data_IF_839918924590
#
_entry.id   IF_839918924590
#
_cell.length_a   1.000
_cell.length_b   1.000
_cell.length_c   1.000
_cell.angle_alpha   90.00
_cell.angle_beta   90.00
_cell.angle_gamma   90.00
#
_symmetry.space_group_name_H-M   'P 1'
#
loop_
_entity.id
_entity.type
_entity.pdbx_description
1 polymer ?
#
# COMPACT_ATOMS: atom_id res chain seq x y z
N UNK A 1 -0.88 13.27 23.45
CA UNK A 1 -0.57 13.44 21.95
C UNK A 1 0.00 14.09 21.27
N UNK A 2 1.27 13.80 20.74
CA UNK A 2 2.23 14.70 19.73
C UNK A 2 1.19 14.93 18.85
N UNK A 3 1.72 16.74 18.97
CA UNK A 3 1.26 17.58 17.82
C UNK A 3 1.65 17.11 16.36
N UNK A 4 1.13 17.93 15.75
CA UNK A 4 1.31 17.97 14.01
C UNK A 4 2.92 18.35 13.91
N UNK A 5 2.97 19.89 15.16
CA UNK A 5 4.76 20.05 15.25
C UNK A 5 5.62 19.23 15.22
N UNK A 6 5.19 18.10 16.32
CA UNK A 6 6.49 17.26 16.83
C UNK A 6 6.52 16.24 16.09
N UNK A 7 5.38 15.82 14.71
CA UNK A 7 5.59 15.00 14.08
C UNK A 7 6.59 15.38 13.00
N UNK A 8 6.45 17.18 12.49
CA UNK A 8 7.20 17.78 11.16
C UNK A 8 8.74 17.53 11.72
N UNK A 9 8.72 17.81 12.88
CA UNK A 9 9.99 17.90 13.92
C UNK A 9 10.80 16.68 13.52
N UNK A 10 10.15 15.54 13.48
CA UNK A 10 10.16 14.42 13.49
C UNK A 10 10.74 14.09 11.78
N UNK A 11 9.90 13.97 11.22
CA UNK A 11 10.10 14.02 9.93
C UNK A 11 11.50 14.47 9.45
N UNK A 12 11.92 16.04 9.74
CA UNK A 12 12.69 16.88 9.08
C UNK A 12 14.16 16.08 9.72
N UNK A 13 14.15 15.26 11.24
CA UNK A 13 15.23 14.73 11.68
C UNK A 13 15.37 13.69 10.71
N UNK A 14 14.31 12.24 10.19
CA UNK A 14 14.43 11.04 9.88
C UNK A 14 15.01 11.88 8.08
N UNK A 15 14.62 12.71 7.45
CA UNK A 15 15.31 13.39 6.32
C UNK A 15 16.06 13.77 6.33
N UNK A 16 17.37 14.33 7.62
CA UNK A 16 18.34 14.25 7.59
C UNK A 16 19.48 13.55 7.59
N UNK A 17 18.92 12.29 8.06
CA UNK A 17 19.69 11.46 8.27
C UNK A 17 19.50 10.13 7.00
N UNK A 18 18.74 10.46 6.55
CA UNK A 18 18.29 9.44 5.68
C UNK A 18 18.22 10.35 3.81
N UNK A 19 18.57 11.41 4.09
CA UNK A 19 18.06 12.08 2.66
C UNK A 19 16.58 12.35 2.02
N UNK A 20 16.28 13.28 1.38
CA UNK A 20 15.14 13.86 0.86
C UNK A 20 15.27 12.37 -0.37
N UNK A 21 16.15 11.61 -0.91
CA UNK A 21 16.12 10.56 -1.94
C UNK A 21 16.14 9.39 -1.53
N UNK A 22 16.38 9.04 -0.72
CA UNK A 22 16.35 7.55 0.16
C UNK A 22 14.95 7.34 0.62
N UNK A 23 14.14 8.09 1.36
CA UNK A 23 12.48 7.91 1.41
C UNK A 23 12.12 7.37 0.62
N UNK A 24 11.60 8.14 -0.50
CA UNK A 24 11.26 7.80 -2.05
C UNK A 24 11.03 6.60 -2.39
N UNK A 25 12.12 5.93 -2.21
CA UNK A 25 12.75 4.99 -2.93
C UNK A 25 12.59 4.05 -1.57
N UNK A 26 12.77 4.21 -0.38
CA UNK A 26 12.24 2.90 0.50
C UNK A 26 10.60 2.52 0.40
N UNK A 27 10.01 3.96 0.53
CA UNK A 27 8.25 3.81 -0.03
C UNK A 27 8.04 3.04 -1.08
N UNK A 28 8.83 3.17 -2.23
CA UNK A 28 8.37 2.49 -3.51
C UNK A 28 8.26 1.36 -3.46
N UNK A 29 9.49 0.68 -3.27
CA UNK A 29 9.99 -1.19 -3.00
C UNK A 29 9.25 -1.41 -1.87
N UNK A 30 8.83 -0.89 -0.72
CA UNK A 30 7.75 -1.70 0.52
C UNK A 30 6.13 -1.65 -0.26
N UNK A 31 5.83 -0.30 -1.08
CA UNK A 31 4.74 -0.29 -1.21
C UNK A 31 4.41 -1.14 -2.61
N UNK A 32 5.27 -1.56 -3.52
CA UNK A 32 5.48 -2.79 -4.55
C UNK A 32 5.26 -3.40 -3.73
N UNK A 33 5.82 -4.58 -3.00
CA UNK A 33 5.78 -5.74 -1.89
C UNK A 33 4.58 -5.82 -1.15
N UNK A 34 3.83 -4.57 -0.55
CA UNK A 34 2.36 -4.75 0.37
C UNK A 34 1.58 -4.89 -0.78
N UNK A 35 1.60 -4.28 -2.25
CA UNK A 35 0.49 -4.20 -3.08
C UNK A 35 0.55 -5.86 -4.00
N UNK A 36 1.85 -6.35 -4.00
CA UNK A 36 1.73 -7.96 -4.58
C UNK A 36 1.22 -8.36 -3.29
N UNK A 37 1.68 -8.66 -2.38
CA UNK A 37 0.76 -9.18 -0.94
C UNK A 37 -0.51 -9.31 -1.34
N UNK A 38 -1.03 -7.93 -1.39
CA UNK A 38 -2.40 -7.73 -0.99
C UNK A 38 -3.18 -8.39 -2.33
N UNK A 39 -2.53 -8.48 -3.33
CA UNK A 39 -2.81 -8.83 -4.60
C UNK A 39 -2.82 -10.57 -4.64
N UNK A 40 -1.70 -11.28 -4.65
CA UNK A 40 -2.15 -12.94 -3.92
C UNK A 40 -2.97 -12.99 -2.82
N UNK A 41 -3.10 -12.35 -2.05
CA UNK A 41 -3.73 -12.17 -0.77
C UNK A 41 -5.63 -12.64 -1.44
N UNK A 42 -5.86 -11.42 -2.15
CA UNK A 42 -7.05 -11.27 -3.27
C UNK A 42 -7.26 -12.19 -3.92
N UNK A 43 -6.75 -12.16 -4.85
CA UNK A 43 -6.62 -14.07 -5.95
C UNK A 43 -7.13 -15.15 -4.98
N UNK A 44 -6.24 -15.08 -4.16
CA UNK A 44 -6.58 -16.48 -2.98
C UNK A 44 -8.03 -16.44 -1.79
N UNK A 45 -8.84 -15.45 -2.27
CA UNK A 45 -9.86 -15.35 -1.59
C UNK A 45 -10.86 -14.90 -2.81
N UNK A 46 -10.88 -14.71 -3.70
CA UNK A 46 -11.84 -14.43 -5.16
C UNK A 46 -11.83 -16.23 -5.33
N UNK A 47 -11.18 -17.16 -5.76
CA UNK A 47 -11.19 -18.42 -6.23
C UNK A 47 -12.19 -19.11 -4.84
N UNK A 48 -12.87 -18.06 -4.01
CA UNK A 48 -13.82 -18.62 -3.38
C UNK A 48 -15.22 -17.41 -3.35
N UNK A 49 -15.28 -16.92 -4.38
CA UNK A 49 -16.18 -16.29 -4.72
C UNK A 49 -16.95 -16.11 -5.87
N UNK A 50 -16.18 -16.31 -6.96
CA UNK A 50 -16.80 -16.43 -8.71
C UNK A 50 -17.67 -18.09 -9.15
N UNK A 51 -18.40 -17.72 -8.57
CA UNK A 51 -19.54 -18.72 -9.06
C UNK A 51 -21.14 -18.03 -8.87
N UNK A 52 -21.12 -16.60 -9.22
CA UNK A 52 -22.08 -15.64 -9.55
C UNK A 52 -21.99 -14.18 -10.25
N UNK A 53 -21.53 -14.54 -11.75
CA UNK A 53 -21.62 -13.59 -12.04
C UNK A 53 -21.30 -13.74 -13.61
N UNK A 54 -21.68 -14.59 -14.51
CA UNK A 54 -21.87 -14.49 -16.04
C UNK A 54 -23.29 -15.36 -16.02
N UNK A 55 -24.35 -14.99 -16.29
CA UNK A 55 -25.82 -15.22 -16.94
C UNK A 55 -26.70 -13.85 -17.13
N UNK A 56 -26.83 -12.71 -17.38
CA UNK A 56 -28.03 -12.24 -18.14
C UNK A 56 -28.11 -12.56 -19.72
N UNK A 57 -28.84 -13.28 -19.88
CA UNK A 57 -29.21 -13.59 -21.14
C UNK A 57 -29.89 -12.26 -22.01
N UNK A 58 -28.91 -12.43 -23.21
CA UNK A 58 -29.62 -11.46 -24.17
C UNK A 58 -30.94 -11.83 -24.50
N UNK A 59 -32.28 -11.09 -24.39
CA UNK A 59 -33.09 -10.88 -24.89
C UNK A 59 -34.03 -9.67 -25.14
#
# INVERSE_FOLDING_TARGET
MPGIQEMIIILAIFLLLFGSTKLPGLMRSMGQSVNEFKRGMNDTSDDSSDHDKSEAPKA
#
